data_IF_769181307179
#
_entry.id   IF_769181307179
#
_cell.length_a   1.000
_cell.length_b   1.000
_cell.length_c   1.000
_cell.angle_alpha   90.00
_cell.angle_beta   90.00
_cell.angle_gamma   90.00
#
_symmetry.space_group_name_H-M   'P 1'
#
loop_
_entity.id
_entity.type
_entity.pdbx_description
1 polymer ?
#
# COMPACT_ATOMS: atom_id res chain seq x y z
N UNK A 1 1.38 -10.69 1.99
CA UNK A 1 2.52 -10.54 2.99
C UNK A 1 2.63 -8.99 3.54
N UNK A 2 2.72 -9.16 4.82
CA UNK A 2 2.92 -7.61 5.10
C UNK A 2 4.29 -7.31 5.13
N UNK A 3 4.92 -6.56 5.09
CA UNK A 3 6.07 -6.06 5.53
C UNK A 3 6.72 -5.92 6.47
N UNK A 4 6.28 -5.64 7.15
CA UNK A 4 6.63 -5.26 8.84
C UNK A 4 5.40 -6.10 9.64
N UNK A 5 7.10 -6.19 10.92
CA UNK A 5 6.31 -7.26 12.21
C UNK A 5 6.75 -6.37 13.19
N UNK A 6 5.35 -6.03 14.24
CA UNK A 6 4.43 -6.61 13.64
C UNK A 6 3.74 -5.64 12.71
N UNK A 7 2.39 -6.08 12.06
CA UNK A 7 1.95 -5.99 10.95
C UNK A 7 1.89 -4.35 10.87
N UNK A 8 1.67 -3.65 10.08
CA UNK A 8 1.50 -2.39 9.93
C UNK A 8 0.28 -1.99 8.95
N UNK A 9 -0.60 -1.74 9.14
CA UNK A 9 -1.85 -1.51 8.53
C UNK A 9 -2.55 0.48 8.36
N UNK A 10 -3.06 0.20 6.77
CA UNK A 10 -3.36 1.82 6.77
C UNK A 10 -5.12 1.43 6.80
N UNK A 11 -5.62 2.60 7.61
CA UNK A 11 -6.82 2.97 7.69
C UNK A 11 -7.34 3.74 6.39
N UNK A 12 -9.27 3.26 6.20
CA UNK A 12 -9.50 4.69 5.24
C UNK A 12 -9.43 4.20 3.52
N UNK A 13 -8.73 3.22 3.07
CA UNK A 13 -8.86 3.07 2.11
C UNK A 13 -8.93 1.98 1.29
N UNK A 14 -9.85 2.30 0.40
CA UNK A 14 -10.67 1.13 -0.68
C UNK A 14 -9.68 1.32 -1.95
N UNK A 15 -9.81 -0.08 -1.84
CA UNK A 15 -8.72 -0.30 -3.46
C UNK A 15 -9.83 -0.97 -4.20
N UNK A 16 -10.29 -0.74 -5.56
CA UNK A 16 -11.18 -1.36 -6.30
C UNK A 16 -9.96 -1.97 -7.63
N UNK A 17 -10.52 -2.79 -7.80
CA UNK A 17 -9.79 -3.65 -8.56
C UNK A 17 -10.33 -3.15 -10.44
N UNK A 18 -9.20 -2.66 -11.08
CA UNK A 18 -9.56 -2.25 -12.22
C UNK A 18 -8.74 -0.49 -12.55
N UNK A 19 -8.72 -0.06 -11.07
CA UNK A 19 -8.52 1.58 -10.82
C UNK A 19 -6.81 1.08 -11.15
N UNK A 20 -6.73 3.16 -12.15
CA UNK A 20 -5.00 3.12 -12.45
C UNK A 20 -4.19 3.01 -11.20
N UNK A 21 -2.99 1.96 -11.60
CA UNK A 21 -1.66 1.53 -10.63
C UNK A 21 -1.30 2.89 -9.11
N UNK A 22 -1.20 4.32 -10.05
CA UNK A 22 -0.81 5.15 -10.31
C UNK A 22 -1.32 6.06 -8.94
N UNK A 23 -3.06 5.78 -9.31
CA UNK A 23 -3.86 6.36 -8.48
C UNK A 23 -3.86 5.48 -6.89
N UNK A 24 -4.11 3.93 -6.78
CA UNK A 24 -3.46 3.23 -6.32
C UNK A 24 -2.54 3.32 -5.13
N UNK A 25 -1.20 3.97 -5.49
CA UNK A 25 -0.20 3.96 -5.12
C UNK A 25 0.00 5.45 -4.10
N UNK A 26 -0.76 5.86 -4.96
CA UNK A 26 -0.89 7.82 -4.24
C UNK A 26 -1.93 7.83 -3.21
N UNK A 27 -2.73 6.80 -3.50
CA UNK A 27 -3.86 6.52 -2.26
C UNK A 27 -3.50 6.32 -0.84
N UNK A 28 -2.40 4.94 -1.17
CA UNK A 28 -1.48 4.47 -0.34
C UNK A 28 -0.74 5.70 0.64
N UNK A 29 -0.10 6.23 -0.18
CA UNK A 29 1.14 6.90 0.70
C UNK A 29 0.64 8.17 1.06
N UNK A 30 -0.34 8.80 0.45
CA UNK A 30 -1.19 9.71 1.19
C UNK A 30 -1.67 9.62 2.19
N UNK A 31 -2.37 7.86 2.62
CA UNK A 31 -3.09 7.95 3.72
C UNK A 31 -2.05 7.37 4.56
N UNK A 32 -1.03 6.70 4.32
CA UNK A 32 -0.25 6.18 5.00
C UNK A 32 0.49 7.41 5.85
N UNK A 33 0.58 8.63 5.09
CA UNK A 33 1.42 9.93 5.44
C UNK A 33 0.75 10.38 6.43
N UNK A 34 -0.82 10.37 6.81
CA UNK A 34 -1.05 10.58 7.79
C UNK A 34 -1.49 9.80 9.04
N UNK A 35 -1.10 8.60 8.77
CA UNK A 35 -1.53 7.82 10.21
C UNK A 35 0.43 7.17 10.86
N UNK A 36 1.03 8.33 10.81
CA UNK A 36 2.31 7.90 11.33
C UNK A 36 3.21 7.03 10.91
N UNK A 37 3.11 6.62 9.35
CA UNK A 37 4.13 5.90 8.59
C UNK A 37 4.93 6.92 8.06
N UNK A 38 6.62 6.21 8.65
CA UNK A 38 7.84 7.05 7.69
C UNK A 38 7.66 7.07 6.30
N UNK A 39 7.97 7.68 5.55
CA UNK A 39 8.53 7.82 4.22
C UNK A 39 9.47 7.00 4.13
N UNK A 40 9.81 6.06 4.51
CA UNK A 40 10.81 4.94 4.20
C UNK A 40 9.63 3.93 4.25
N UNK A 41 8.96 3.71 5.36
CA UNK A 41 8.19 2.23 5.28
C UNK A 41 7.03 2.52 4.00
N UNK A 42 6.63 3.43 3.83
CA UNK A 42 5.37 3.70 2.40
C UNK A 42 6.44 3.68 1.48
N UNK A 43 8.02 4.20 1.53
CA UNK A 43 9.10 4.31 0.03
C UNK A 43 8.52 1.89 -0.02
N UNK A 44 9.19 1.46 0.98
CA UNK A 44 9.31 0.06 0.72
C UNK A 44 8.13 -0.76 0.39
N UNK A 45 6.79 -0.05 0.91
CA UNK A 45 6.02 -0.83 0.25
C UNK A 45 5.47 -0.60 -1.11
N UNK A 46 5.88 0.92 -1.33
CA UNK A 46 5.34 1.08 -3.04
C UNK A 46 6.46 0.28 -4.69
N UNK A 47 7.43 0.18 -4.20
CA UNK A 47 8.91 -0.55 -4.54
C UNK A 47 8.52 -1.96 -4.72
N UNK A 48 7.63 -2.47 -3.53
CA UNK A 48 7.22 -3.77 -3.63
C UNK A 48 6.72 -4.08 -4.56
N UNK A 49 5.59 -2.89 -4.32
CA UNK A 49 4.12 -3.33 -5.44
C UNK A 49 4.59 -2.80 -6.35
N UNK A 50 5.55 -2.04 -6.89
CA UNK A 50 5.88 -1.98 -8.09
C UNK A 50 6.36 -3.04 -8.74
N UNK A 51 7.29 -4.08 -7.82
CA UNK A 51 7.64 -4.63 -8.25
C UNK A 51 7.17 -6.53 -8.59
N UNK A 52 6.68 -6.04 -9.43
CA UNK A 52 5.86 -7.40 -10.50
C UNK A 52 4.41 -6.42 -11.18
N UNK A 53 3.21 -7.54 -11.66
CA UNK A 53 2.33 -7.21 -12.42
C UNK A 53 1.10 -6.60 -11.87
N UNK A 54 -0.35 -5.84 -12.21
CA UNK A 54 -0.93 -5.30 -11.01
C UNK A 54 -1.81 -6.64 -9.89
N UNK A 55 -1.64 -7.10 -10.60
CA UNK A 55 -1.85 -8.04 -9.44
C UNK A 55 -1.18 -8.68 -8.21
N UNK A 56 0.72 -8.38 -8.28
CA UNK A 56 1.25 -8.47 -6.92
C UNK A 56 0.79 -7.06 -6.35
N UNK A 57 0.83 -5.76 -6.91
CA UNK A 57 0.35 -4.60 -6.60
C UNK A 57 -0.75 -4.38 -5.86
N UNK A 58 -1.91 -5.12 -6.25
CA UNK A 58 -2.96 -5.67 -5.52
C UNK A 58 -2.74 -6.05 -4.31
N UNK A 59 -2.14 -6.98 -4.56
CA UNK A 59 -1.99 -8.62 -3.23
C UNK A 59 -0.86 -7.39 -2.01
N UNK A 60 0.00 -6.73 -2.62
CA UNK A 60 1.02 -5.61 -1.46
C UNK A 60 -0.20 -4.63 -0.90
N UNK A 61 -0.63 -4.12 -1.42
CA UNK A 61 -1.30 -3.03 -1.14
C UNK A 61 -2.13 -3.66 0.18
N UNK A 62 -3.48 -4.97 -0.47
CA UNK A 62 -4.22 -5.28 0.49
C UNK A 62 -3.42 -5.76 1.87
N UNK A 63 -1.93 -6.22 1.84
CA UNK A 63 -1.78 -6.54 2.99
C UNK A 63 -1.61 -5.71 3.89
N UNK A 64 -1.33 -4.13 3.64
CA UNK A 64 -1.53 -2.93 4.37
C UNK A 64 -2.36 -1.75 4.76
N UNK A 65 -3.44 -2.85 4.57
CA UNK A 65 -4.64 -2.08 4.47
C UNK A 65 -5.71 -2.74 5.82
N UNK A 66 -6.19 -2.21 6.27
CA UNK A 66 -7.65 -2.77 7.13
C UNK A 66 -8.68 -2.03 6.48
N UNK A 67 -9.51 -3.38 5.95
CA UNK A 67 -10.66 -3.11 5.55
C UNK A 67 -11.34 -3.17 6.64
#
# INVERSE_FOLDING_TARGET
>A
MNLFNPPKLVKGIYIRFGENPFVLLSSFSYQASRQSWTQQEISQVVTKAKKGNYMNLIKILKAHIHQ
#
